data_IF_153823966374
#
_entry.id   IF_153823966374
#
_cell.length_a   1.000
_cell.length_b   1.000
_cell.length_c   1.000
_cell.angle_alpha   90.00
_cell.angle_beta   90.00
_cell.angle_gamma   90.00
#
_symmetry.space_group_name_H-M   'P 1'
#
loop_
_entity.id
_entity.type
_entity.pdbx_description
1 polymer ?
#
# COMPACT_ATOMS: atom_id res chain seq x y z
N UNK A 1 44.86 -49.56 41.30
CA UNK A 1 44.52 -49.21 41.81
C UNK A 1 43.92 -47.77 42.09
N UNK A 2 42.74 -47.10 41.85
CA UNK A 2 41.17 -46.90 41.43
C UNK A 2 41.16 -46.28 40.31
N UNK A 3 40.92 -46.04 38.75
CA UNK A 3 38.96 -46.24 38.66
C UNK A 3 38.43 -44.95 38.89
N UNK A 4 37.38 -44.69 38.04
CA UNK A 4 35.75 -43.75 37.43
C UNK A 4 36.44 -42.46 37.78
N UNK A 5 35.93 -41.28 37.11
CA UNK A 5 35.00 -41.64 35.93
C UNK A 5 34.24 -40.01 35.68
N UNK A 6 33.49 -40.18 34.69
CA UNK A 6 32.92 -38.79 33.97
C UNK A 6 31.87 -38.05 34.92
N UNK A 7 31.36 -36.35 34.59
CA UNK A 7 30.31 -35.63 34.34
C UNK A 7 30.34 -34.25 34.52
N UNK A 8 29.76 -33.65 33.58
CA UNK A 8 28.96 -32.82 33.49
C UNK A 8 29.17 -30.86 34.02
N UNK A 9 29.04 -30.19 33.75
CA UNK A 9 28.28 -29.42 31.83
C UNK A 9 28.63 -27.94 31.88
N UNK A 10 29.80 -27.88 31.02
CA UNK A 10 29.29 -26.51 29.95
C UNK A 10 28.65 -26.71 28.58
N UNK A 11 27.02 -25.76 28.90
CA UNK A 11 26.76 -25.96 27.57
C UNK A 11 27.04 -25.23 26.83
N UNK A 12 27.21 -26.28 25.64
CA UNK A 12 27.36 -25.38 24.38
C UNK A 12 26.20 -24.75 23.72
N UNK A 13 26.01 -23.50 23.43
CA UNK A 13 25.01 -22.70 23.01
C UNK A 13 25.21 -23.36 21.35
N UNK A 14 24.50 -23.97 21.19
CA UNK A 14 23.86 -24.12 19.56
C UNK A 14 23.95 -23.02 18.62
N UNK A 15 24.50 -22.83 17.91
CA UNK A 15 24.03 -21.60 16.92
C UNK A 15 22.99 -22.19 15.77
N UNK A 16 21.86 -21.99 16.39
CA UNK A 16 20.85 -21.86 15.01
C UNK A 16 20.98 -21.53 14.16
N UNK A 17 21.32 -21.98 12.64
CA UNK A 17 21.11 -21.39 11.23
C UNK A 17 19.98 -21.49 10.82
N UNK A 18 18.87 -20.18 11.10
CA UNK A 18 17.75 -20.26 10.37
C UNK A 18 17.74 -19.97 8.99
N UNK A 19 17.38 -20.85 8.30
CA UNK A 19 17.17 -20.73 6.68
C UNK A 19 16.26 -19.17 6.33
N UNK A 20 16.63 -18.53 5.90
CA UNK A 20 15.74 -17.44 5.18
C UNK A 20 14.35 -17.81 4.31
N UNK A 21 13.93 -17.28 4.50
CA UNK A 21 12.21 -17.18 4.65
C UNK A 21 12.01 -16.90 2.88
N UNK A 22 11.36 -16.88 2.33
CA UNK A 22 11.15 -16.95 0.65
C UNK A 22 9.81 -15.33 0.84
N UNK A 23 10.13 -14.80 0.31
CA UNK A 23 9.98 -13.35 -0.35
C UNK A 23 8.28 -13.47 0.03
N UNK A 24 7.49 -13.03 0.50
CA UNK A 24 6.28 -12.44 0.09
C UNK A 24 5.12 -12.72 0.92
N UNK A 25 5.25 -13.82 1.85
CA UNK A 25 4.47 -14.07 2.69
C UNK A 25 4.24 -13.57 4.34
N UNK A 26 2.89 -12.97 4.87
CA UNK A 26 2.64 -12.89 5.93
C UNK A 26 2.01 -13.76 6.62
N UNK A 27 2.57 -14.55 7.73
CA UNK A 27 2.26 -15.60 8.22
C UNK A 27 1.93 -14.98 9.93
N UNK A 28 0.73 -15.37 10.17
CA UNK A 28 0.05 -15.12 11.52
C UNK A 28 0.23 -16.46 12.50
N UNK A 29 0.66 -16.25 13.26
CA UNK A 29 1.05 -17.56 14.50
C UNK A 29 -0.46 -17.45 15.72
N UNK A 30 -1.90 -18.51 15.27
CA UNK A 30 -2.07 -18.27 16.80
C UNK A 30 -2.26 -19.68 17.27
N UNK A 31 -1.81 -19.81 18.14
CA UNK A 31 -1.32 -21.27 18.90
C UNK A 31 -0.61 -22.31 18.15
N UNK A 32 -0.78 -23.47 18.15
CA UNK A 32 -0.56 -24.97 17.36
C UNK A 32 -0.94 -24.84 15.97
N UNK A 33 -0.96 -23.65 15.24
CA UNK A 33 -1.41 -24.16 14.08
C UNK A 33 -0.90 -22.39 13.09
N UNK A 34 -0.58 -22.56 11.98
CA UNK A 34 -0.14 -21.31 11.19
C UNK A 34 -0.92 -20.98 10.43
N UNK A 35 -1.77 -19.80 10.52
CA UNK A 35 -2.45 -19.54 9.15
C UNK A 35 -1.68 -18.61 8.07
N UNK A 36 -2.38 -18.46 6.97
CA UNK A 36 -1.80 -18.07 5.92
C UNK A 36 -2.76 -16.77 5.65
N UNK A 37 -2.66 -15.94 6.04
CA UNK A 37 -3.86 -15.02 6.08
C UNK A 37 -3.85 -14.05 4.69
N UNK A 38 -3.97 -13.66 3.53
CA UNK A 38 -3.88 -12.45 2.76
C UNK A 38 -5.34 -11.77 3.15
N UNK A 39 -4.95 -10.57 3.75
CA UNK A 39 -6.56 -9.82 4.84
C UNK A 39 -7.28 -8.70 3.54
N UNK A 40 -7.97 -9.18 3.14
CA UNK A 40 -9.01 -8.60 2.58
C UNK A 40 -10.31 -8.89 3.02
N UNK A 41 -10.58 -8.23 4.35
CA UNK A 41 -11.44 -7.95 5.14
C UNK A 41 -12.47 -9.82 5.59
N UNK A 42 -12.55 -9.82 6.78
CA UNK A 42 -13.52 -10.91 7.45
C UNK A 42 -15.13 -10.85 7.07
N UNK A 43 -15.66 -11.25 6.19
CA UNK A 43 -16.69 -12.04 5.89
C UNK A 43 -16.73 -13.68 5.79
N UNK A 44 -17.83 -14.42 6.32
CA UNK A 44 -17.48 -16.08 7.00
C UNK A 44 -17.89 -16.59 4.98
N UNK A 45 -19.23 -15.98 4.27
CA UNK A 45 -19.32 -15.88 3.21
C UNK A 45 -18.35 -16.27 1.74
N UNK A 46 -17.21 -15.23 1.67
CA UNK A 46 -16.19 -14.98 0.60
C UNK A 46 -15.72 -16.16 1.04
N UNK A 47 -14.76 -16.85 1.46
CA UNK A 47 -14.70 -18.05 2.39
C UNK A 47 -15.06 -18.92 1.59
N UNK A 48 -16.17 -19.41 2.28
CA UNK A 48 -17.30 -20.53 1.39
C UNK A 48 -17.28 -20.13 -0.36
N UNK A 49 -16.76 -19.32 -0.49
CA UNK A 49 -17.59 -19.28 -2.20
C UNK A 49 -16.32 -19.59 -2.69
N UNK A 50 -14.98 -18.89 -2.43
CA UNK A 50 -13.53 -19.31 -2.88
C UNK A 50 -13.25 -20.47 -2.44
N UNK A 51 -13.95 -21.60 -2.10
CA UNK A 51 -13.42 -22.97 -1.50
C UNK A 51 -14.54 -23.63 -2.45
N UNK A 52 -15.40 -23.12 -3.23
CA UNK A 52 -16.45 -23.79 -4.12
C UNK A 52 -15.84 -23.39 -5.50
N UNK A 53 -15.50 -22.35 -5.56
CA UNK A 53 -14.61 -22.04 -7.37
C UNK A 53 -13.54 -22.71 -7.43
N UNK A 54 -12.89 -23.39 -6.36
CA UNK A 54 -11.77 -23.78 -6.41
C UNK A 54 -11.78 -25.42 -7.00
N UNK A 55 -13.17 -25.70 -6.04
CA UNK A 55 -13.36 -27.73 -6.49
C UNK A 55 -13.92 -27.33 -8.26
N UNK A 56 -14.59 -26.44 -9.00
CA UNK A 56 -15.02 -26.67 -9.93
C UNK A 56 -14.12 -26.32 -10.99
N UNK A 57 -13.17 -25.68 -10.73
CA UNK A 57 -12.04 -25.30 -12.10
C UNK A 57 -12.48 -24.26 -13.02
N UNK A 58 -13.19 -23.62 -12.79
CA UNK A 58 -13.62 -21.97 -12.79
C UNK A 58 -13.55 -20.83 -12.60
N UNK A 59 -12.85 -20.00 -13.06
CA UNK A 59 -12.77 -18.73 -12.65
C UNK A 59 -13.85 -17.76 -13.36
N UNK A 60 -14.75 -17.62 -12.07
CA UNK A 60 -15.54 -16.20 -11.92
C UNK A 60 -15.80 -14.95 -11.57
N UNK A 61 -15.92 -13.92 -12.56
CA UNK A 61 -16.32 -12.68 -12.06
C UNK A 61 -16.95 -12.04 -11.35
N UNK A 62 -17.34 -11.93 -9.92
CA UNK A 62 -18.40 -11.72 -9.21
C UNK A 62 -18.69 -9.78 -8.83
N UNK A 63 -19.71 -9.70 -9.29
CA UNK A 63 -20.23 -8.20 -8.89
C UNK A 63 -20.97 -8.19 -7.51
N UNK A 64 -20.72 -6.40 -6.78
CA UNK A 64 -20.88 -6.65 -5.46
C UNK A 64 -22.44 -7.07 -5.09
N UNK A 65 -23.42 -6.95 -6.61
CA UNK A 65 -25.00 -7.07 -5.87
C UNK A 65 -25.37 -8.73 -5.82
N UNK A 66 -24.50 -9.60 -6.27
CA UNK A 66 -24.56 -10.83 -6.16
C UNK A 66 -24.46 -11.14 -4.72
N UNK A 67 -23.55 -10.86 -3.87
CA UNK A 67 -23.70 -11.27 -3.01
C UNK A 67 -24.57 -10.66 -1.64
N UNK A 68 -25.54 -9.85 -2.21
CA UNK A 68 -26.19 -9.57 -1.09
C UNK A 68 -27.71 -10.16 -1.19
N UNK A 69 -27.75 -10.86 -2.28
CA UNK A 69 -29.00 -11.92 -2.41
C UNK A 69 -28.97 -13.11 -1.44
N UNK A 70 -27.80 -13.80 -1.07
CA UNK A 70 -27.49 -14.75 0.09
C UNK A 70 -28.02 -14.66 1.05
N UNK A 71 -29.61 -15.71 0.95
CA UNK A 71 -30.22 -15.97 1.96
C UNK A 71 -29.05 -16.68 3.55
N UNK A 72 -29.20 -15.77 4.29
CA UNK A 72 -28.67 -16.36 5.61
C UNK A 72 -29.37 -17.39 6.38
N UNK A 73 -29.79 -19.14 6.12
CA UNK A 73 -30.36 -19.51 6.59
C UNK A 73 -29.18 -20.65 7.82
N UNK A 74 -30.11 -19.96 8.98
CA UNK A 74 -30.20 -21.22 10.16
C UNK A 74 -28.88 -21.10 10.83
N UNK A 75 -27.99 -20.00 11.07
CA UNK A 75 -27.02 -20.44 12.35
C UNK A 75 -27.18 -19.61 13.94
N UNK A 76 -28.35 -18.63 13.56
CA UNK A 76 -28.67 -17.82 14.53
C UNK A 76 -29.98 -18.72 15.20
N UNK A 77 -30.28 -19.68 15.20
CA UNK A 77 -31.60 -20.07 15.99
C UNK A 77 -31.54 -20.42 17.19
N UNK A 78 -30.31 -20.11 18.25
CA UNK A 78 -29.69 -20.53 19.38
C UNK A 78 -29.22 -19.57 20.26
N UNK A 79 -29.56 -18.39 19.96
CA UNK A 79 -29.13 -17.24 21.09
C UNK A 79 -30.20 -16.75 21.50
N UNK A 80 -30.51 -16.56 22.57
CA UNK A 80 -31.33 -16.64 23.78
C UNK A 80 -31.54 -14.53 23.86
N UNK A 81 -32.23 -14.35 23.83
CA UNK A 81 -32.60 -12.63 23.96
C UNK A 81 -31.26 -12.10 25.16
N UNK A 82 -31.37 -13.01 26.32
CA UNK A 82 -30.30 -12.15 27.37
C UNK A 82 -28.41 -12.32 26.63
N UNK A 83 -28.62 -13.03 25.67
CA UNK A 83 -27.31 -12.98 25.43
C UNK A 83 -26.80 -11.71 24.29
N UNK A 84 -27.89 -11.45 23.45
CA UNK A 84 -27.96 -10.34 22.95
C UNK A 84 -28.16 -8.85 23.51
N UNK A 85 -29.00 -8.87 24.59
CA UNK A 85 -29.05 -7.61 25.37
C UNK A 85 -27.59 -7.89 26.52
N UNK A 86 -26.95 -8.84 26.82
CA UNK A 86 -25.75 -8.99 27.25
C UNK A 86 -24.47 -7.99 26.33
N UNK A 87 -24.70 -8.19 24.90
CA UNK A 87 -23.15 -7.84 23.89
C UNK A 87 -23.50 -5.99 24.07
N UNK A 88 -25.30 -5.77 24.21
CA UNK A 88 -25.20 -4.30 23.94
C UNK A 88 -24.77 -3.53 25.05
N UNK A 89 -25.10 -4.25 26.48
CA UNK A 89 -24.74 -3.53 27.69
C UNK A 89 -23.22 -3.86 27.93
N UNK A 90 -22.55 -4.21 27.27
CA UNK A 90 -20.35 -4.10 27.62
C UNK A 90 -20.53 -3.44 26.67
N UNK A 91 -20.83 -2.21 25.76
CA UNK A 91 -19.95 -1.23 25.13
C UNK A 91 -21.12 -0.08 25.63
N UNK A 92 -21.10 0.38 26.98
CA UNK A 92 -21.28 1.85 27.69
C UNK A 92 -20.11 2.13 27.90
N UNK A 93 -19.67 2.34 26.63
CA UNK A 93 -18.25 3.57 26.57
C UNK A 93 -19.26 5.03 26.83
N UNK A 94 -19.27 5.26 28.44
CA UNK A 94 -19.68 6.91 28.30
C UNK A 94 -18.31 7.79 28.31
N UNK A 95 -18.46 8.36 27.01
CA UNK A 95 -18.07 9.72 26.68
C UNK A 95 -18.87 9.98 26.07
N UNK A 96 -19.73 11.03 26.31
CA UNK A 96 -20.26 11.95 25.34
C UNK A 96 -19.31 12.92 24.36
N UNK A 97 -19.33 12.21 23.28
CA UNK A 97 -18.30 12.48 22.37
C UNK A 97 -18.98 13.59 21.81
N UNK A 98 -18.89 14.67 22.16
CA UNK A 98 -19.28 15.89 21.05
C UNK A 98 -18.66 15.91 19.91
N UNK A 99 -19.94 16.08 18.78
CA UNK A 99 -19.51 15.65 17.18
C UNK A 99 -18.62 16.30 16.86
N UNK A 100 -17.65 16.00 16.48
CA UNK A 100 -16.58 16.67 15.77
C UNK A 100 -16.95 18.52 15.13
N UNK A 101 -16.24 19.05 15.40
CA UNK A 101 -16.16 20.14 14.54
C UNK A 101 -16.26 20.12 13.10
N UNK A 102 -17.17 21.35 12.74
CA UNK A 102 -16.76 21.57 10.95
C UNK A 102 -14.89 21.73 10.43
N UNK A 103 -14.42 22.55 11.17
CA UNK A 103 -13.04 22.73 11.30
C UNK A 103 -12.28 21.42 11.78
N UNK A 104 -12.42 20.18 12.41
CA UNK A 104 -12.00 19.08 12.70
C UNK A 104 -12.01 18.19 11.08
N UNK A 105 -13.64 18.36 10.65
CA UNK A 105 -13.74 17.61 9.75
C UNK A 105 -13.13 18.22 8.56
N UNK A 106 -12.44 19.53 8.45
CA UNK A 106 -12.14 20.37 7.50
C UNK A 106 -10.37 19.54 7.58
N UNK A 107 -9.72 19.74 8.73
CA UNK A 107 -8.30 19.03 8.78
C UNK A 107 -8.20 18.10 8.35
N UNK A 108 -9.19 17.16 8.47
CA UNK A 108 -9.36 15.49 8.35
C UNK A 108 -9.31 15.68 7.12
N UNK A 109 -10.56 15.75 6.26
CA UNK A 109 -10.29 16.15 4.93
C UNK A 109 -9.26 16.38 3.99
N UNK A 110 -8.29 17.79 4.63
CA UNK A 110 -6.97 18.22 4.22
C UNK A 110 -5.85 17.06 4.22
N UNK A 111 -5.97 16.25 5.52
CA UNK A 111 -4.92 15.33 6.00
C UNK A 111 -5.38 14.51 5.30
N UNK A 112 -6.16 13.81 4.36
CA UNK A 112 -5.85 12.93 3.42
C UNK A 112 -5.05 13.02 2.10
N UNK A 113 -4.62 13.78 2.42
CA UNK A 113 -3.27 13.67 1.00
C UNK A 113 -2.08 13.86 1.68
N UNK A 114 -0.99 13.02 1.76
CA UNK A 114 0.28 13.28 2.11
C UNK A 114 1.05 14.37 1.47
N UNK A 115 2.15 14.81 2.33
CA UNK A 115 2.72 16.07 1.68
C UNK A 115 3.68 15.52 0.09
N UNK A 116 4.00 14.29 0.24
CA UNK A 116 4.83 14.04 -1.51
C UNK A 116 3.89 14.13 -2.13
N UNK A 117 2.73 13.62 -2.06
CA UNK A 117 1.46 13.29 -2.97
C UNK A 117 0.73 14.76 -3.34
N UNK A 118 0.69 15.94 -2.62
CA UNK A 118 0.79 17.64 -2.68
C UNK A 118 1.65 18.26 -3.73
N UNK A 119 2.93 17.55 -3.41
CA UNK A 119 4.38 18.00 -4.59
C UNK A 119 4.22 17.03 -5.71
N UNK A 120 3.70 16.23 -5.71
CA UNK A 120 3.51 15.64 -7.54
C UNK A 120 1.91 16.03 -8.16
N UNK A 121 1.31 16.40 -7.09
CA UNK A 121 -0.07 17.39 -7.74
C UNK A 121 0.62 18.47 -8.24
N UNK A 122 1.32 19.07 -7.44
CA UNK A 122 1.72 20.51 -7.70
C UNK A 122 2.28 20.68 -9.19
N UNK A 123 3.28 19.31 -9.53
CA UNK A 123 4.17 19.03 -10.33
C UNK A 123 3.28 18.85 -11.75
N UNK A 124 2.40 17.88 -11.57
CA UNK A 124 1.28 17.59 -12.48
C UNK A 124 0.64 19.14 -13.27
N UNK A 125 0.17 19.77 -11.99
CA UNK A 125 -0.43 21.24 -12.73
C UNK A 125 0.24 22.39 -13.08
N UNK A 126 1.42 22.13 -12.67
CA UNK A 126 2.42 22.90 -13.52
C UNK A 126 2.56 22.44 -14.83
N UNK A 127 2.78 21.19 -14.96
CA UNK A 127 2.92 20.67 -16.56
C UNK A 127 2.14 20.95 -17.22
N UNK A 128 0.81 21.06 -17.03
CA UNK A 128 -0.37 21.58 -17.33
C UNK A 128 -0.53 23.24 -17.81
N UNK A 129 -0.21 23.12 -16.82
CA UNK A 129 0.27 25.04 -17.12
C UNK A 129 0.57 25.91 -18.00
N UNK A 130 1.71 25.04 -17.88
CA UNK A 130 2.77 25.38 -18.59
C UNK A 130 2.72 25.31 -20.03
N UNK A 131 2.34 24.05 -20.56
CA UNK A 131 1.84 23.86 -21.76
C UNK A 131 0.28 24.48 -22.31
N UNK A 132 -0.50 24.55 -21.39
CA UNK A 132 -1.57 25.89 -22.08
C UNK A 132 -0.90 27.14 -22.24
N UNK A 133 -0.14 27.66 -21.30
CA UNK A 133 0.43 29.36 -22.10
C UNK A 133 1.39 29.04 -22.85
N UNK A 134 2.44 27.75 -22.86
CA UNK A 134 3.25 28.00 -24.81
C UNK A 134 2.17 27.63 -25.63
N UNK A 135 0.74 27.49 -25.53
CA UNK A 135 -0.05 27.11 -26.47
C UNK A 135 -1.08 28.39 -26.60
N UNK A 136 -0.85 28.97 -25.96
CA UNK A 136 -1.60 30.92 -26.22
C UNK A 136 -2.65 30.63 -25.74
N UNK A 137 -3.18 29.37 -24.93
CA UNK A 137 -4.42 29.09 -23.64
C UNK A 137 -4.26 29.61 -22.25
N UNK A 138 -5.46 30.34 -21.71
CA UNK A 138 -5.70 30.59 -20.37
C UNK A 138 -5.24 29.39 -19.15
N UNK A 139 -4.37 29.74 -18.47
CA UNK A 139 -3.65 28.46 -17.62
C UNK A 139 -4.67 28.03 -16.58
N UNK A 140 -6.25 28.94 -16.49
CA UNK A 140 -6.99 28.31 -15.56
C UNK A 140 -7.79 27.45 -16.46
N UNK A 141 -6.98 26.08 -16.06
CA UNK A 141 -8.20 25.11 -16.76
C UNK A 141 -8.86 24.32 -15.81
N UNK A 142 -9.09 24.75 -14.43
CA UNK A 142 -10.13 24.62 -13.42
C UNK A 142 -11.61 25.19 -14.22
N UNK A 143 -11.29 26.36 -14.66
CA UNK A 143 -13.11 26.92 -15.17
C UNK A 143 -13.52 26.46 -16.55
N UNK A 144 -12.84 25.79 -16.99
CA UNK A 144 -13.27 25.02 -18.63
C UNK A 144 -14.29 23.93 -18.05
N UNK A 145 -15.12 23.92 -19.38
CA UNK A 145 -16.34 23.08 -19.67
C UNK A 145 -15.66 21.89 -19.61
N UNK A 146 -16.17 21.05 -19.63
CA UNK A 146 -15.99 19.56 -19.98
C UNK A 146 -15.27 18.94 -21.22
N UNK A 147 -16.00 19.79 -22.17
CA UNK A 147 -15.55 19.23 -23.68
C UNK A 147 -14.19 20.16 -23.85
N UNK A 148 -14.24 20.96 -23.76
CA UNK A 148 -13.05 22.06 -24.01
C UNK A 148 -11.95 21.34 -23.22
N UNK A 149 -12.49 21.24 -21.37
CA UNK A 149 -10.98 21.00 -20.93
C UNK A 149 -10.73 19.11 -21.60
N UNK A 150 -11.60 18.27 -22.31
CA UNK A 150 -10.86 17.16 -22.52
C UNK A 150 -10.17 17.09 -24.28
N UNK A 151 -10.66 18.00 -24.53
CA UNK A 151 -9.90 18.50 -26.14
C UNK A 151 -8.41 19.03 -25.51
N UNK A 152 -8.22 20.11 -24.47
CA UNK A 152 -6.88 20.42 -24.31
C UNK A 152 -6.11 19.55 -23.40
N UNK A 153 -6.39 18.25 -22.64
CA UNK A 153 -6.13 17.12 -22.29
C UNK A 153 -5.95 16.04 -23.51
N UNK A 154 -6.54 15.83 -24.72
CA UNK A 154 -6.19 15.27 -26.05
C UNK A 154 -5.04 15.81 -26.32
N UNK A 155 -4.65 17.13 -26.64
CA UNK A 155 -3.54 17.96 -26.84
C UNK A 155 -2.54 17.59 -25.97
N UNK A 156 -2.25 17.93 -24.65
CA UNK A 156 -1.30 18.03 -24.01
C UNK A 156 -1.01 16.77 -23.69
N UNK A 157 -1.66 15.79 -23.34
CA UNK A 157 -1.32 14.31 -23.27
C UNK A 157 -0.26 13.78 -24.80
N UNK A 158 -0.88 14.13 -26.09
CA UNK A 158 0.20 13.57 -26.99
C UNK A 158 1.46 14.03 -26.91
N UNK A 159 1.65 15.68 -26.24
CA UNK A 159 2.57 16.70 -26.67
C UNK A 159 3.75 16.12 -25.06
N UNK A 160 3.13 15.23 -24.43
CA UNK A 160 4.55 15.17 -23.16
C UNK A 160 5.52 14.89 -23.39
N UNK A 161 6.37 15.38 -23.01
CA UNK A 161 8.06 15.09 -23.14
C UNK A 161 8.59 16.21 -22.24
N UNK A 162 10.08 15.40 -21.69
CA UNK A 162 10.87 15.98 -20.48
C UNK A 162 11.03 17.26 -21.45
N UNK A 163 11.41 18.04 -20.53
CA UNK A 163 13.21 18.76 -21.25
C UNK A 163 13.87 18.79 -21.80
N UNK A 164 14.37 17.26 -22.05
CA UNK A 164 15.21 17.12 -22.93
C UNK A 164 14.99 15.94 -24.32
N UNK A 165 13.49 16.44 -24.55
CA UNK A 165 12.76 15.71 -25.57
C UNK A 165 12.57 14.37 -25.16
N UNK A 166 13.05 13.67 -24.63
CA UNK A 166 12.49 12.63 -23.93
C UNK A 166 11.02 12.16 -23.69
N UNK A 167 10.55 10.93 -23.81
CA UNK A 167 9.59 10.61 -23.34
C UNK A 167 9.42 10.22 -21.83
N UNK A 168 8.27 10.30 -21.31
CA UNK A 168 7.46 10.38 -20.02
C UNK A 168 7.80 8.94 -19.96
N UNK A 169 7.93 7.88 -18.46
CA UNK A 169 7.59 6.87 -18.44
C UNK A 169 6.08 6.55 -18.23
N UNK A 170 5.43 5.58 -18.52
CA UNK A 170 4.12 5.03 -17.62
C UNK A 170 4.08 5.51 -16.66
N UNK A 171 4.56 5.45 -15.87
CA UNK A 171 4.23 5.76 -14.25
C UNK A 171 4.49 7.62 -14.07
N UNK A 172 5.04 8.03 -14.54
CA UNK A 172 4.99 9.09 -14.62
C UNK A 172 3.74 9.91 -15.52
N UNK A 173 3.21 9.30 -16.93
CA UNK A 173 1.70 9.35 -17.28
C UNK A 173 0.93 9.51 -16.65
N UNK A 174 0.64 8.38 -15.44
CA UNK A 174 -0.44 7.65 -14.67
C UNK A 174 -0.53 8.77 -13.52
N UNK A 175 0.84 9.77 -13.15
CA UNK A 175 1.36 10.68 -12.22
C UNK A 175 0.43 11.57 -12.51
N UNK A 176 0.89 12.20 -14.06
CA UNK A 176 0.44 13.70 -14.11
C UNK A 176 -1.06 13.51 -14.32
N UNK A 177 -1.98 12.45 -14.90
CA UNK A 177 -3.23 12.28 -14.97
C UNK A 177 -3.56 12.46 -13.45
N UNK A 178 -3.26 11.41 -12.93
CA UNK A 178 -3.83 11.79 -11.28
C UNK A 178 -3.63 12.77 -10.54
N UNK A 179 -2.05 13.71 -10.91
CA UNK A 179 -2.29 14.95 -10.55
C UNK A 179 -2.93 16.00 -10.81
N UNK A 180 -3.78 16.30 -12.09
CA UNK A 180 -4.75 17.13 -12.26
C UNK A 180 -5.81 16.31 -11.69
N UNK A 181 -6.75 15.31 -12.28
CA UNK A 181 -7.43 14.36 -11.40
C UNK A 181 -7.78 15.53 -10.03
N UNK A 182 -7.00 14.81 -9.04
CA UNK A 182 -6.70 15.13 -7.54
C UNK A 182 -6.76 17.05 -7.27
N UNK A 183 -6.29 18.00 -8.64
CA UNK A 183 -6.34 19.28 -8.20
C UNK A 183 -7.61 19.97 -9.08
N UNK A 184 -8.06 19.77 -9.54
CA UNK A 184 -9.81 19.98 -10.18
C UNK A 184 -10.65 19.51 -9.52
N UNK A 185 -10.47 17.81 -8.30
CA UNK A 185 -11.76 17.23 -7.79
C UNK A 185 -11.81 17.79 -5.92
N UNK A 186 -10.34 18.27 -5.54
CA UNK A 186 -9.95 19.06 -4.76
C UNK A 186 -9.97 20.25 -4.40
N UNK A 187 -9.73 20.62 -3.18
CA UNK A 187 -10.21 22.35 -2.73
C UNK A 187 -9.14 23.06 -3.29
N UNK A 188 -8.94 24.70 -3.64
CA UNK A 188 -10.65 25.14 -3.84
C UNK A 188 -11.35 24.42 -5.03
N UNK A 189 -11.10 23.96 -6.16
CA UNK A 189 -12.15 23.97 -6.99
C UNK A 189 -13.27 22.62 -6.61
N UNK A 190 -13.30 21.41 -6.15
CA UNK A 190 -13.89 20.48 -5.68
C UNK A 190 -15.33 20.52 -7.00
N UNK A 191 -14.60 20.22 -8.33
CA UNK A 191 -15.22 20.18 -9.48
C UNK A 191 -16.04 18.36 -9.54
N UNK A 192 -17.35 18.35 -9.24
CA UNK A 192 -17.95 17.21 -9.41
C UNK A 192 -17.83 16.14 -10.94
N UNK A 193 -16.63 16.25 -11.24
CA UNK A 193 -16.37 15.78 -12.84
C UNK A 193 -14.87 14.85 -12.80
N UNK A 194 -14.74 13.56 -13.46
CA UNK A 194 -13.53 12.53 -13.15
C UNK A 194 -13.25 12.54 -14.44
N UNK A 195 -11.81 12.62 -14.73
CA UNK A 195 -11.15 13.12 -16.23
C UNK A 195 -10.87 11.51 -16.49
N UNK A 196 -10.51 10.74 -15.43
CA UNK A 196 -9.93 9.50 -15.52
C UNK A 196 -11.05 8.40 -15.78
N UNK A 197 -12.45 8.72 -15.63
CA UNK A 197 -13.79 7.30 -15.61
C UNK A 197 -14.74 7.74 -16.90
N UNK A 198 -14.63 9.28 -16.61
CA UNK A 198 -16.08 10.19 -16.91
C UNK A 198 -15.98 10.05 -18.60
N UNK A 199 -17.27 9.50 -19.30
CA UNK A 199 -17.27 9.52 -20.87
C UNK A 199 -17.01 10.50 -21.48
N UNK A 200 -17.20 11.99 -21.05
CA UNK A 200 -16.67 13.01 -21.33
C UNK A 200 -15.43 13.04 -21.42
N UNK A 201 -14.57 12.35 -21.00
CA UNK A 201 -13.03 12.20 -20.81
C UNK A 201 -12.83 11.11 -21.85
N UNK A 202 -13.67 10.49 -22.26
CA UNK A 202 -13.13 9.16 -23.12
C UNK A 202 -11.81 9.30 -24.15
N UNK A 203 -12.22 10.17 -25.28
CA UNK A 203 -10.84 10.62 -25.72
C UNK A 203 -9.57 11.19 -25.27
N UNK A 204 -9.16 11.80 -24.48
CA UNK A 204 -8.41 12.17 -23.67
C UNK A 204 -7.60 11.06 -23.11
N UNK A 205 -8.32 10.08 -22.73
CA UNK A 205 -8.01 8.90 -22.11
C UNK A 205 -7.71 7.77 -23.08
N UNK A 206 -8.24 7.71 -24.22
CA UNK A 206 -8.00 7.16 -25.35
C UNK A 206 -6.65 7.11 -25.74
N UNK A 207 -6.01 8.72 -25.87
CA UNK A 207 -4.80 9.38 -26.45
C UNK A 207 -3.61 8.83 -25.03
N UNK A 208 -4.05 9.05 -23.81
CA UNK A 208 -2.51 8.59 -23.09
C UNK A 208 -2.71 7.51 -22.70
N UNK A 209 -3.61 6.31 -22.96
CA UNK A 209 -3.51 4.74 -23.39
C UNK A 209 -2.67 4.53 -24.50
N UNK A 210 -2.90 5.56 -25.41
CA UNK A 210 -2.38 5.15 -26.65
C UNK A 210 -0.75 5.36 -26.58
N UNK A 211 0.13 6.18 -25.84
CA UNK A 211 1.04 6.73 -25.82
C UNK A 211 1.25 5.79 -24.96
N UNK A 212 0.79 4.91 -23.62
CA UNK A 212 1.36 3.89 -22.72
C UNK A 212 1.54 2.92 -23.41
N UNK A 213 1.02 2.56 -25.03
CA UNK A 213 0.65 1.45 -25.75
C UNK A 213 2.04 1.71 -26.64
N UNK A 214 2.28 3.13 -27.17
CA UNK A 214 3.81 3.23 -27.79
C UNK A 214 5.26 2.96 -27.07
N UNK A 215 5.09 3.43 -26.00
CA UNK A 215 5.88 3.33 -24.85
C UNK A 215 6.57 1.73 -25.10
N UNK A 216 5.10 0.96 -25.01
CA UNK A 216 5.40 -0.71 -24.11
C UNK A 216 5.97 -1.15 -25.92
N UNK A 217 5.57 -0.69 -27.37
CA UNK A 217 5.87 -1.52 -28.44
C UNK A 217 7.55 -1.08 -28.42
N UNK A 218 8.15 0.32 -28.26
CA UNK A 218 9.27 0.68 -28.22
C UNK A 218 9.83 0.73 -27.35
N UNK A 219 9.80 -0.89 -25.95
CA UNK A 219 10.71 -1.49 -25.14
C UNK A 219 11.05 -0.37 -24.22
N UNK A 220 10.37 1.11 -24.17
CA UNK A 220 11.04 1.78 -23.31
C UNK A 220 9.76 1.62 -21.84
N UNK A 221 9.27 0.72 -21.96
CA UNK A 221 8.15 -0.33 -20.40
C UNK A 221 9.28 -0.34 -19.74
N UNK A 222 10.52 0.14 -19.63
CA UNK A 222 11.20 -0.84 -19.04
C UNK A 222 11.27 -0.18 -17.33
N UNK A 223 10.89 -1.69 -16.18
CA UNK A 223 11.09 -1.04 -15.07
C UNK A 223 12.29 -2.33 -14.70
N UNK A 224 13.21 -1.09 -14.14
CA UNK A 224 14.46 -1.56 -13.58
C UNK A 224 14.35 -1.59 -11.88
N UNK A 225 14.23 -3.06 -11.90
CA UNK A 225 14.02 -3.63 -10.36
C UNK A 225 15.39 -3.41 -9.56
N UNK A 226 15.66 -3.02 -8.72
CA UNK A 226 16.66 -3.02 -7.67
C UNK A 226 17.09 -4.79 -7.35
N UNK A 227 18.53 -4.73 -7.58
CA UNK A 227 19.39 -6.13 -7.57
C UNK A 227 19.05 -6.39 -6.26
N UNK A 228 19.30 -7.72 -5.64
CA UNK A 228 18.96 -8.34 -4.30
C UNK A 228 20.46 -7.68 -3.98
N UNK A 229 20.74 -7.85 -2.68
CA UNK A 229 21.97 -7.56 -2.36
C UNK A 229 22.61 -8.90 -2.24
N UNK A 230 23.41 -9.37 -2.57
CA UNK A 230 24.37 -10.34 -2.62
C UNK A 230 24.94 -10.99 -1.29
N UNK A 231 24.84 -11.69 -1.20
CA UNK A 231 25.15 -12.92 0.27
C UNK A 231 26.66 -12.31 0.60
N UNK A 232 27.80 -11.86 -0.29
CA UNK A 232 29.59 -11.79 -0.37
C UNK A 232 28.96 -10.10 0.13
N UNK A 233 27.89 -9.25 -0.19
CA UNK A 233 27.88 -7.47 0.20
C UNK A 233 27.50 -7.76 1.67
N UNK A 234 26.08 -8.61 2.06
CA UNK A 234 26.19 -8.57 3.42
C UNK A 234 26.83 -9.02 4.49
N UNK A 235 27.99 -10.30 3.70
CA UNK A 235 28.82 -10.55 4.55
C UNK A 235 30.13 -9.42 4.67
N UNK A 236 30.05 -8.69 3.78
CA UNK A 236 31.51 -7.38 3.50
C UNK A 236 30.33 -6.14 4.33
N UNK A 237 29.26 -6.16 4.69
CA UNK A 237 28.40 -5.20 5.59
C UNK A 237 29.12 -5.38 7.23
N UNK A 238 28.79 -6.65 7.33
CA UNK A 238 28.90 -6.99 8.58
C UNK A 238 30.42 -7.22 9.08
N UNK A 239 31.30 -7.29 8.49
CA UNK A 239 32.55 -7.29 8.32
C UNK A 239 33.40 -6.05 8.43
N UNK A 240 32.50 -5.05 7.76
CA UNK A 240 33.39 -3.69 8.36
C UNK A 240 33.03 -3.16 9.24
N UNK A 241 32.16 -3.61 10.31
CA UNK A 241 31.99 -3.24 11.67
C UNK A 241 31.19 -1.81 11.92
N UNK A 242 30.60 -1.77 10.48
CA UNK A 242 29.13 -0.55 10.71
C UNK A 242 27.93 -1.02 11.20
N UNK A 243 27.64 -2.11 10.92
CA UNK A 243 26.79 -3.02 11.12
C UNK A 243 27.01 -4.01 12.73
N UNK A 244 27.31 -3.27 13.64
CA UNK A 244 28.18 -4.09 14.76
C UNK A 244 27.22 -3.88 15.83
N UNK A 245 27.42 -4.54 17.04
CA UNK A 245 26.76 -4.17 18.34
C UNK A 245 27.55 -3.62 19.56
N UNK A 246 29.56 -3.13 18.86
CA UNK A 246 30.17 -2.31 19.51
C UNK A 246 30.02 -0.99 20.37
N UNK A 247 29.32 -0.40 19.30
CA UNK A 247 29.09 1.02 19.36
C UNK A 247 27.31 1.71 19.17
N UNK A 248 26.83 2.46 20.44
CA UNK A 248 25.69 2.60 19.80
C UNK A 248 25.25 3.07 18.22
N UNK A 249 26.21 3.31 17.49
CA UNK A 249 25.66 4.13 16.37
C UNK A 249 25.69 3.16 15.43
N UNK A 250 26.55 1.82 15.17
CA UNK A 250 26.65 1.12 14.95
C UNK A 250 25.77 -0.38 15.36
N UNK A 251 25.34 -0.25 17.00
CA UNK A 251 24.24 -1.33 17.01
C UNK A 251 22.91 -0.92 15.97
N UNK A 252 22.62 0.68 16.15
CA UNK A 252 21.48 1.63 15.87
C UNK A 252 21.44 0.80 13.88
N UNK A 253 22.37 1.15 13.22
CA UNK A 253 22.52 0.69 12.37
C UNK A 253 21.99 -1.11 11.41
N UNK A 254 22.74 -1.69 12.86
CA UNK A 254 22.26 -2.89 12.68
C UNK A 254 21.21 -2.97 12.72
N UNK A 255 20.73 -2.22 13.49
CA UNK A 255 19.08 -2.62 14.14
C UNK A 255 18.13 -2.82 13.41
N UNK A 256 18.51 -0.75 12.01
CA UNK A 256 17.91 -0.69 11.44
C UNK A 256 17.92 -1.47 9.71
N UNK A 257 18.87 -2.29 9.59
CA UNK A 257 19.13 -3.03 8.89
C UNK A 257 18.69 -4.75 9.06
N UNK A 258 18.51 -4.86 9.99
CA UNK A 258 18.02 -6.20 10.72
C UNK A 258 16.39 -6.46 10.00
N UNK A 259 16.03 -4.87 10.88
CA UNK A 259 14.50 -4.77 10.41
C UNK A 259 14.01 -4.37 9.13
N UNK A 260 14.74 -3.94 8.39
CA UNK A 260 14.67 -3.88 6.64
C UNK A 260 14.56 -4.93 6.16
N UNK A 261 15.46 -5.63 6.39
CA UNK A 261 15.99 -6.75 5.66
C UNK A 261 14.74 -8.11 6.10
N UNK A 262 14.75 -8.31 7.08
CA UNK A 262 13.71 -8.99 7.83
C UNK A 262 11.99 -8.96 7.70
N UNK A 263 11.58 -8.02 7.77
CA UNK A 263 10.53 -7.28 7.75
C UNK A 263 9.70 -6.62 6.04
N UNK A 264 10.85 -5.90 5.62
CA UNK A 264 11.05 -5.61 4.59
C UNK A 264 9.67 -4.54 4.11
N UNK A 265 9.67 -3.33 5.53
CA UNK A 265 8.66 -2.17 5.76
C UNK A 265 9.39 -1.72 4.51
N UNK A 266 8.28 -0.66 4.22
CA UNK A 266 8.36 0.08 3.22
C UNK A 266 7.96 1.84 3.41
N UNK A 267 8.44 2.94 2.94
CA UNK A 267 8.37 4.15 3.11
C UNK A 267 9.01 4.55 4.39
N UNK A 268 9.46 6.22 4.34
CA UNK A 268 10.29 6.73 5.18
C UNK A 268 9.02 7.32 6.45
N UNK A 269 8.18 7.08 6.47
CA UNK A 269 6.72 7.55 7.48
C UNK A 269 6.83 6.32 8.58
N UNK A 270 6.14 4.90 7.69
CA UNK A 270 6.21 4.00 8.74
C UNK A 270 7.44 3.31 9.45
N UNK A 271 8.52 3.94 9.04
CA UNK A 271 9.55 4.03 9.87
C UNK A 271 10.09 4.70 10.28
N UNK A 272 9.24 6.05 10.47
CA UNK A 272 9.82 6.97 11.42
C UNK A 272 8.97 6.86 13.04
N UNK A 273 7.73 5.97 12.37
CA UNK A 273 6.78 6.46 13.42
C UNK A 273 6.77 4.61 14.42
N UNK A 274 7.55 4.00 14.15
CA UNK A 274 8.00 2.78 14.77
C UNK A 274 8.16 3.15 16.30
N UNK A 275 7.51 2.38 16.93
CA UNK A 275 7.76 3.01 18.49
C UNK A 275 8.03 1.10 19.30
N UNK A 276 8.64 1.42 20.53
CA UNK A 276 8.79 0.26 21.26
C UNK A 276 7.38 -1.14 21.19
N UNK A 277 6.47 -0.33 21.27
CA UNK A 277 5.67 -1.04 21.28
C UNK A 277 4.64 -1.36 19.83
N UNK A 278 5.41 -1.40 18.52
CA UNK A 278 4.91 -1.52 17.68
C UNK A 278 5.97 -2.89 17.52
N UNK A 279 6.58 -4.12 18.12
CA UNK A 279 6.77 -4.54 18.26
C UNK A 279 6.18 -5.55 19.54
N UNK A 280 5.93 -6.65 19.27
CA UNK A 280 5.77 -7.85 20.12
C UNK A 280 6.30 -9.01 20.64
N UNK A 281 6.70 -9.44 21.60
CA UNK A 281 7.14 -11.32 21.64
C UNK A 281 6.37 -11.94 21.91
N UNK A 282 5.99 -12.86 21.13
CA UNK A 282 5.40 -13.91 21.38
C UNK A 282 6.32 -14.93 21.33
N UNK A 283 5.46 -16.55 22.30
CA UNK A 283 6.12 -17.63 22.19
C UNK A 283 5.79 -17.84 21.10
N UNK A 284 6.17 -19.38 20.28
CA UNK A 284 6.01 -20.11 19.85
C UNK A 284 5.12 -21.25 20.25
N UNK A 285 4.66 -22.00 19.93
CA UNK A 285 3.81 -23.49 20.40
C UNK A 285 4.80 -24.01 21.21
N UNK A 286 6.00 -23.75 21.18
CA UNK A 286 7.29 -24.79 21.18
C UNK A 286 7.86 -24.23 22.35
N UNK A 287 7.99 -22.60 22.50
CA UNK A 287 8.36 -22.71 23.36
C UNK A 287 9.88 -21.41 23.44
#
# INVERSE_FOLDING_TARGET
MHMFDDSSSAVKMNRYTVSPLKIGLRVDYKGASYKITDHFMEQNAVRQYIIQSMADGGTKRVFRHEICDARVSSVFSNLTEDTIFNFENNEQSQSDEELPSKEEIEKLALARTEPRTNQQTLWGVKLLRGWLTENKYSSSFEELDETTLNDRLCYFYASLQTKQGNDYSKSALVGIRSAISRHITGPPYNRDINIITDKSFMPSNHVITGMMKKLKREGKDITVHKKAVAEGDIQKLYSSGIVSTDHPVTLQNKVFWDIMLNFGRRGQEGLAELKKTSYAKSKDDKG
#
